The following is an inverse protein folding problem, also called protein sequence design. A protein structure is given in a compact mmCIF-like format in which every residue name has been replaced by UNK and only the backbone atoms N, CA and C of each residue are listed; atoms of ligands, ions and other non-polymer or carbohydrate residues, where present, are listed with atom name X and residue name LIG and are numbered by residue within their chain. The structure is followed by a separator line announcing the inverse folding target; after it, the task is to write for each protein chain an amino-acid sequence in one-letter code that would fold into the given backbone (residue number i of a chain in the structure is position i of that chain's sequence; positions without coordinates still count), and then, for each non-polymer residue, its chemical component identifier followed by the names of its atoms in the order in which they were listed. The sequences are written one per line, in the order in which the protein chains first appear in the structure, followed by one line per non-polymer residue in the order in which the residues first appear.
data_IF_482371197035
#
_entry.id   IF_482371197035
#
_cell.length_a   1.000
_cell.length_b   1.000
_cell.length_c   1.000
_cell.angle_alpha   90.00
_cell.angle_beta   90.00
_cell.angle_gamma   90.00
#
_symmetry.space_group_name_H-M   'P 1'
#
loop_
_entity.id
_entity.type
_entity.pdbx_description
1 polymer ?
#
# COMPACT_ATOMS: atom_id res chain seq x y z
N UNK A 1 12.71 -35.32 -5.26
CA UNK A 1 11.54 -35.04 -6.56
C UNK A 1 12.17 -34.22 -7.47
N UNK A 2 12.18 -33.83 -8.61
CA UNK A 2 12.50 -32.79 -8.97
C UNK A 2 11.16 -31.91 -9.30
N UNK A 3 11.26 -30.29 -8.44
CA UNK A 3 10.03 -29.42 -8.35
C UNK A 3 10.26 -28.41 -9.42
N UNK A 4 9.46 -27.81 -10.46
CA UNK A 4 9.49 -26.83 -10.82
C UNK A 4 9.36 -25.30 -10.14
N UNK A 5 10.20 -24.26 -10.15
CA UNK A 5 9.91 -23.02 -9.66
C UNK A 5 8.38 -22.62 -8.71
N UNK A 6 7.81 -23.04 -10.10
CA UNK A 6 6.52 -22.73 -9.47
C UNK A 6 5.59 -23.94 -8.23
N UNK A 7 6.27 -25.19 -8.19
CA UNK A 7 5.79 -25.74 -7.08
C UNK A 7 6.44 -25.46 -6.06
N UNK A 8 7.87 -25.15 -5.98
CA UNK A 8 8.87 -24.94 -5.42
C UNK A 8 8.27 -23.30 -4.35
N UNK A 9 7.41 -22.33 -5.27
CA UNK A 9 7.34 -21.02 -4.61
C UNK A 9 5.32 -21.39 -3.58
N UNK A 10 4.94 -22.11 -4.35
CA UNK A 10 3.49 -22.56 -3.64
C UNK A 10 3.95 -23.54 -2.42
N UNK A 11 4.60 -24.17 -2.80
CA UNK A 11 5.34 -25.19 -1.39
C UNK A 11 5.75 -24.33 -0.09
N UNK A 12 6.72 -22.97 -0.73
CA UNK A 12 7.51 -22.11 0.10
C UNK A 12 6.81 -20.89 0.38
N UNK A 13 5.57 -21.10 -0.33
CA UNK A 13 4.44 -19.56 0.62
C UNK A 13 5.40 -17.99 0.14
N UNK A 14 5.92 -18.09 -0.91
CA UNK A 14 6.68 -17.30 -1.95
C UNK A 14 6.30 -16.83 -2.99
N UNK A 15 7.00 -15.71 -3.62
CA UNK A 15 6.65 -15.78 -5.08
C UNK A 15 7.46 -16.50 -5.57
N UNK A 16 7.10 -16.77 -7.16
CA UNK A 16 7.74 -17.62 -8.14
C UNK A 16 9.20 -16.53 -8.61
N UNK A 17 9.20 -15.51 -8.55
CA UNK A 17 10.60 -14.69 -9.24
C UNK A 17 11.19 -14.41 -8.12
N UNK A 18 10.97 -14.78 -6.17
CA UNK A 18 11.93 -15.00 -4.89
C UNK A 18 13.03 -16.32 -5.94
N UNK A 19 12.10 -17.43 -5.99
CA UNK A 19 12.52 -18.69 -5.86
C UNK A 19 13.75 -18.62 -7.13
N UNK A 20 13.28 -17.33 -8.25
CA UNK A 20 13.89 -17.56 -9.66
C UNK A 20 15.45 -16.74 -9.54
N UNK A 21 14.97 -15.80 -8.67
CA UNK A 21 16.41 -15.34 -7.81
C UNK A 21 17.33 -15.99 -6.70
N UNK A 22 16.76 -16.80 -5.72
CA UNK A 22 17.79 -18.03 -5.57
C UNK A 22 18.05 -18.87 -6.04
N UNK A 23 17.49 -19.22 -6.62
CA UNK A 23 17.90 -20.37 -7.59
C UNK A 23 19.49 -19.92 -8.54
N UNK A 24 20.03 -18.86 -8.96
CA UNK A 24 20.74 -17.79 -9.18
C UNK A 24 21.87 -18.40 -8.35
N UNK A 25 21.34 -18.75 -7.62
CA UNK A 25 22.80 -19.11 -6.10
C UNK A 25 23.08 -20.30 -6.10
N UNK A 26 22.34 -21.13 -7.01
CA UNK A 26 22.06 -23.22 -6.51
C UNK A 26 23.40 -23.46 -7.73
N UNK A 27 23.82 -24.44 -6.97
CA UNK A 27 24.80 -24.85 -7.13
C UNK A 27 24.66 -26.26 -8.87
N UNK A 28 25.21 -26.96 -9.36
CA UNK A 28 24.63 -27.32 -10.80
C UNK A 28 24.20 -29.05 -10.15
N UNK A 29 24.38 -28.96 -8.98
CA UNK A 29 23.63 -30.26 -8.23
C UNK A 29 22.66 -29.89 -7.22
N UNK A 30 22.24 -28.92 -7.38
CA UNK A 30 20.96 -28.04 -6.92
C UNK A 30 19.56 -28.63 -7.80
N UNK A 31 19.81 -28.31 -9.49
CA UNK A 31 18.85 -28.34 -10.56
C UNK A 31 19.05 -29.24 -11.50
N UNK A 32 18.42 -29.39 -12.32
CA UNK A 32 18.09 -29.73 -13.65
C UNK A 32 17.26 -29.11 -14.66
N UNK A 33 18.31 -28.98 -15.71
CA UNK A 33 17.67 -28.46 -16.91
C UNK A 33 17.18 -28.99 -17.84
N UNK A 34 16.43 -29.16 -18.12
CA UNK A 34 15.05 -30.09 -18.77
C UNK A 34 14.06 -29.01 -19.73
N UNK A 35 13.95 -29.15 -20.81
CA UNK A 35 12.83 -28.71 -21.97
C UNK A 35 13.09 -27.91 -21.86
N UNK A 36 14.49 -26.82 -21.89
CA UNK A 36 14.48 -25.41 -21.51
C UNK A 36 13.69 -24.73 -20.29
N UNK A 37 13.30 -25.56 -19.00
CA UNK A 37 13.13 -25.52 -18.00
C UNK A 37 13.98 -25.56 -17.23
N UNK A 38 13.94 -24.92 -15.26
CA UNK A 38 15.11 -25.54 -14.66
C UNK A 38 13.98 -26.11 -13.72
N UNK A 39 14.22 -27.38 -13.10
CA UNK A 39 13.88 -28.40 -12.31
C UNK A 39 14.56 -28.21 -11.20
N UNK A 40 14.02 -27.69 -9.85
CA UNK A 40 14.81 -27.58 -8.78
C UNK A 40 14.76 -28.85 -7.96
N UNK A 41 16.13 -29.58 -7.46
CA UNK A 41 16.07 -30.83 -7.15
C UNK A 41 15.73 -30.46 -5.12
N UNK A 42 15.24 -31.27 -4.48
CA UNK A 42 15.38 -31.46 -3.49
C UNK A 42 16.40 -30.65 -1.98
N UNK A 43 18.25 -31.03 -2.52
CA UNK A 43 18.66 -30.26 -2.24
C UNK A 43 18.84 -28.50 -2.59
N UNK A 44 18.61 -28.49 -3.76
CA UNK A 44 18.21 -26.77 -4.04
C UNK A 44 17.07 -26.35 -3.42
N UNK A 45 16.08 -26.96 -2.92
CA UNK A 45 14.78 -26.80 -2.30
C UNK A 45 14.70 -26.23 -1.00
N UNK A 46 15.71 -27.05 -0.19
CA UNK A 46 16.44 -27.09 1.03
C UNK A 46 17.61 -25.90 1.06
N UNK A 47 18.46 -25.50 0.28
CA UNK A 47 18.96 -24.49 0.00
C UNK A 47 18.18 -22.70 -0.31
N UNK A 48 17.49 -23.22 -0.95
CA UNK A 48 16.42 -21.77 -1.16
C UNK A 48 15.61 -21.73 0.16
N UNK A 49 15.36 -23.06 1.02
CA UNK A 49 14.39 -22.14 1.85
C UNK A 49 15.41 -21.87 2.80
N UNK A 50 16.73 -22.21 3.25
CA UNK A 50 17.67 -21.57 4.21
C UNK A 50 18.14 -20.02 3.66
N UNK A 51 17.75 -19.90 2.64
CA UNK A 51 18.09 -18.85 1.95
C UNK A 51 16.99 -17.29 2.20
N UNK A 52 15.56 -18.17 2.44
CA UNK A 52 14.23 -17.52 2.92
C UNK A 52 14.50 -17.31 4.60
N UNK A 53 14.85 -18.30 5.07
CA UNK A 53 14.33 -18.22 6.28
C UNK A 53 16.28 -17.69 6.59
N UNK A 54 16.20 -16.30 6.91
CA UNK A 54 17.05 -15.91 7.99
C UNK A 54 16.55 -16.07 9.33
N UNK A 55 17.56 -17.12 9.69
CA UNK A 55 17.09 -16.93 11.68
C UNK A 55 16.24 -15.53 12.41
N UNK A 56 15.63 -15.79 12.72
CA UNK A 56 15.07 -14.79 13.54
C UNK A 56 16.32 -13.65 14.40
N UNK A 57 17.57 -14.05 14.85
CA UNK A 57 18.97 -13.36 15.28
C UNK A 57 19.66 -13.17 13.61
N UNK A 58 19.42 -12.85 12.55
CA UNK A 58 20.13 -12.56 11.48
C UNK A 58 19.90 -11.68 11.01
N UNK A 59 18.55 -10.74 11.40
CA UNK A 59 18.47 -9.23 11.08
C UNK A 59 19.40 -8.25 11.89
N UNK A 60 20.27 -7.96 11.12
CA UNK A 60 21.43 -7.21 11.68
C UNK A 60 20.33 -5.94 12.59
N UNK A 61 20.36 -5.51 14.00
CA UNK A 61 20.00 -4.80 14.48
C UNK A 61 19.88 -3.38 13.88
N UNK A 62 20.54 -2.57 12.89
CA UNK A 62 20.77 -1.56 12.39
C UNK A 62 19.75 -1.92 11.28
N UNK A 63 19.18 -3.23 10.14
CA UNK A 63 18.52 -3.34 9.50
C UNK A 63 16.46 -3.22 10.05
N UNK A 64 16.45 -3.98 11.20
CA UNK A 64 15.31 -3.50 12.04
C UNK A 64 15.18 -2.16 12.75
N UNK A 65 16.32 -1.51 12.98
CA UNK A 65 16.10 -0.46 13.33
C UNK A 65 15.45 0.15 12.31
N UNK A 66 16.40 0.51 11.26
CA UNK A 66 15.86 0.93 9.78
C UNK A 66 14.65 0.96 9.76
N UNK A 67 13.98 -0.33 9.73
CA UNK A 67 12.71 -0.80 9.48
C UNK A 67 11.64 -0.24 10.60
N UNK A 68 11.59 -0.15 12.01
CA UNK A 68 10.99 0.19 12.65
C UNK A 68 10.71 1.70 12.76
N UNK A 69 12.25 2.76 12.27
CA UNK A 69 12.25 4.25 12.14
C UNK A 69 11.75 4.42 10.69
N UNK A 70 11.79 3.19 10.18
CA UNK A 70 10.61 4.02 8.58
C UNK A 70 9.24 3.69 8.74
N UNK A 71 8.87 2.61 9.65
CA UNK A 71 7.21 2.38 10.10
C UNK A 71 6.54 3.68 10.88
N UNK A 72 7.60 4.15 11.96
CA UNK A 72 7.04 5.29 13.19
C UNK A 72 6.82 6.51 12.24
N UNK A 73 8.11 6.55 11.06
CA UNK A 73 8.12 7.72 9.92
C UNK A 73 6.85 7.85 9.15
N UNK A 74 6.42 6.30 8.38
CA UNK A 74 5.04 6.37 7.97
C UNK A 74 3.79 6.66 8.78
N UNK A 75 3.89 5.91 10.11
CA UNK A 75 2.77 6.72 11.33
C UNK A 75 2.45 7.90 11.51
N UNK A 76 3.75 8.41 11.55
CA UNK A 76 3.95 9.76 11.86
C UNK A 76 3.22 10.94 10.80
N UNK A 77 3.87 10.32 9.41
CA UNK A 77 3.14 11.33 8.50
C UNK A 77 1.73 10.86 7.94
N UNK A 78 1.11 9.44 8.22
CA UNK A 78 -0.37 8.65 8.33
C UNK A 78 -0.96 10.29 9.28
N UNK A 79 -0.67 10.33 10.66
CA UNK A 79 -1.35 10.88 11.77
C UNK A 79 -1.49 12.52 11.18
N UNK A 80 -0.46 13.19 11.05
CA UNK A 80 -0.35 14.31 10.18
C UNK A 80 -1.45 14.53 9.07
N UNK A 81 -1.49 13.89 8.13
CA UNK A 81 -2.63 13.71 6.81
C UNK A 81 -4.16 13.70 7.74
N UNK A 82 -4.04 12.75 8.28
CA UNK A 82 -5.31 12.57 9.08
C UNK A 82 -5.99 14.07 9.59
N UNK A 83 -5.33 14.32 10.51
CA UNK A 83 -5.46 15.76 10.95
C UNK A 83 -5.70 16.77 9.87
N UNK A 84 -4.81 17.45 8.83
CA UNK A 84 -4.79 17.67 8.00
C UNK A 84 -6.50 17.66 7.40
N UNK A 85 -6.66 16.07 6.56
CA UNK A 85 -8.38 16.00 6.25
C UNK A 85 -9.47 16.61 6.87
N UNK A 86 -9.17 16.28 8.86
CA UNK A 86 -10.36 16.54 9.51
C UNK A 86 -10.72 18.17 9.14
N UNK A 87 -8.89 19.21 9.06
CA UNK A 87 -9.18 20.45 9.41
C UNK A 87 -9.94 20.72 7.69
N UNK A 88 -9.55 20.09 6.81
CA UNK A 88 -10.11 20.41 5.63
C UNK A 88 -11.91 20.04 5.62
N UNK A 89 -12.35 18.56 6.12
CA UNK A 89 -13.90 18.85 6.11
C UNK A 89 -14.12 19.63 6.85
N UNK A 90 -13.61 19.99 7.88
CA UNK A 90 -14.16 21.46 8.56
C UNK A 90 -14.63 22.71 8.35
N UNK A 91 -13.54 22.75 7.22
CA UNK A 91 -13.88 24.01 6.19
C UNK A 91 -14.26 24.20 5.04
N UNK A 92 -14.57 23.39 4.43
CA UNK A 92 -16.21 22.49 3.66
C UNK A 92 -17.14 22.63 4.20
N UNK A 93 -17.60 22.07 5.53
CA UNK A 93 -18.55 22.48 5.85
C UNK A 93 -19.21 23.76 6.38
N UNK A 94 -17.84 24.68 6.61
CA UNK A 94 -18.65 25.52 6.85
C UNK A 94 -18.73 26.80 5.37
N UNK A 95 -17.98 26.29 4.37
CA UNK A 95 -18.43 27.36 2.67
C UNK A 95 -19.49 26.59 2.74
N UNK A 96 -20.33 25.21 3.11
CA UNK A 96 -21.48 24.93 2.77
C UNK A 96 -22.41 25.90 3.29
N UNK A 97 -22.60 25.98 4.64
CA UNK A 97 -23.32 26.63 5.56
C UNK A 97 -23.31 28.10 5.04
N UNK A 98 -21.88 28.76 4.50
CA UNK A 98 -22.32 30.10 3.59
C UNK A 98 -22.62 29.86 2.65
N UNK A 99 -22.73 29.14 2.03
CA UNK A 99 -23.63 28.79 0.17
C UNK A 99 -24.67 29.04 0.67
N UNK A 100 -25.51 28.01 1.83
CA UNK A 100 -26.62 28.44 2.03
C UNK A 100 -27.60 29.56 2.53
N UNK A 101 -26.45 30.07 3.36
CA UNK A 101 -26.81 31.38 3.76
C UNK A 101 -27.51 32.22 2.81
N UNK A 102 -25.73 32.20 1.68
CA UNK A 102 -25.88 33.13 0.72
C UNK A 102 -27.46 33.14 -0.04
N UNK A 103 -27.95 31.69 -0.66
CA UNK A 103 -29.11 31.73 -1.50
C UNK A 103 -30.36 32.14 -0.42
N UNK A 104 -30.43 32.18 0.61
CA UNK A 104 -31.47 33.08 1.28
C UNK A 104 -31.39 33.85 1.03
N UNK A 105 -30.34 34.60 1.31
CA UNK A 105 -30.10 36.54 1.17
C UNK A 105 -30.46 36.45 -0.39
N UNK A 106 -30.81 35.92 -1.14
CA UNK A 106 -30.49 36.04 -2.52
C UNK A 106 -32.12 35.49 -2.99
N UNK A 107 -32.57 34.86 -2.21
CA UNK A 107 -34.27 34.60 -2.40
C UNK A 107 -35.26 35.55 -1.93
N UNK A 108 -34.40 36.08 -0.25
CA UNK A 108 -35.24 37.15 0.21
C UNK A 108 -34.76 38.64 -0.35
N UNK A 109 -33.98 39.11 -1.30
CA UNK A 109 -34.05 39.88 -2.02
C UNK A 109 -35.16 39.68 -3.54
N UNK A 110 -35.14 38.63 -3.86
CA UNK A 110 -35.89 38.43 -5.21
C UNK A 110 -37.38 38.90 -4.42
N UNK A 111 -37.65 38.26 -3.14
CA UNK A 111 -39.26 38.51 -2.71
C UNK A 111 -39.29 39.88 -2.45
N UNK A 112 -38.42 40.33 -2.01
CA UNK A 112 -38.54 41.99 -1.95
C UNK A 112 -38.72 42.74 -3.15
N UNK A 113 -38.23 42.38 -4.31
CA UNK A 113 -38.30 43.11 -5.70
C UNK A 113 -39.66 42.13 -5.99
N UNK A 114 -40.31 41.29 -5.97
CA UNK A 114 -41.74 40.89 -6.31
C UNK A 114 -42.68 41.47 -5.66
N UNK A 115 -42.44 42.08 -4.10
CA UNK A 115 -43.30 42.73 -3.50
C UNK A 115 -43.44 44.09 -4.08
N UNK A 116 -41.76 44.64 -4.22
CA UNK A 116 -42.60 46.16 -5.03
C UNK A 116 -43.05 46.21 -5.76
N UNK A 117 -42.96 45.39 -7.45
CA UNK A 117 -43.94 45.42 -8.25
C UNK A 117 -45.10 45.26 -7.79
N UNK A 118 -45.42 43.94 -7.19
CA UNK A 118 -47.06 44.22 -7.22
C UNK A 118 -47.42 45.44 -5.94
N UNK A 119 -46.92 46.19 -5.45
CA UNK A 119 -47.09 46.90 -4.71
C UNK A 119 -47.25 48.58 -5.68
N UNK A 120 -46.37 48.36 -6.62
CA UNK A 120 -46.53 49.70 -7.46
C UNK A 120 -45.34 51.00 -6.89
N UNK A 121 -44.62 50.52 -6.16
CA UNK A 121 -43.24 50.93 -5.96
C UNK A 121 -42.15 51.74 -5.98
#
# INVERSE_FOLDING_TARGET
MAKSMREVADELGVSKDLVKYHRKKLGEDDYAFVRGQYLILESGVAKIKSYLTKEKGNYSTQFEHRMLSKISDIDLSLLKLSQELYALEKKLEKLDQLEEGLSRIEQGITDIFDIAIETGI
#
